data_IF_866961457858
#
_entry.id   IF_866961457858
#
_cell.length_a   1.000
_cell.length_b   1.000
_cell.length_c   1.000
_cell.angle_alpha   90.00
_cell.angle_beta   90.00
_cell.angle_gamma   90.00
#
_symmetry.space_group_name_H-M   'P 1'
#
loop_
_entity.id
_entity.type
_entity.pdbx_description
1 polymer ?
#
# COMPACT_ATOMS: atom_id res chain seq x y z
N UNK A 1 -41.36 -13.71 -7.87
CA UNK A 1 -39.80 -14.16 -7.26
C UNK A 1 -39.31 -13.38 -6.31
N UNK A 2 -38.88 -13.91 -5.12
CA UNK A 2 -38.30 -13.35 -4.32
C UNK A 2 -37.22 -12.65 -4.61
N UNK A 3 -37.12 -11.01 -4.22
CA UNK A 3 -35.70 -10.25 -4.29
C UNK A 3 -34.21 -10.85 -3.45
N UNK A 4 -34.55 -11.38 -2.73
CA UNK A 4 -33.73 -12.12 -1.54
C UNK A 4 -32.62 -13.37 -2.42
N UNK A 5 -33.68 -13.76 -3.74
CA UNK A 5 -32.72 -14.64 -4.25
C UNK A 5 -31.69 -14.41 -5.31
N UNK A 6 -31.49 -13.13 -5.81
CA UNK A 6 -30.62 -12.38 -6.74
C UNK A 6 -29.69 -11.77 -6.00
N UNK A 7 -30.07 -11.37 -4.57
CA UNK A 7 -28.55 -10.87 -3.82
C UNK A 7 -27.28 -11.34 -3.34
N UNK A 8 -27.20 -13.01 -3.61
CA UNK A 8 -25.97 -14.10 -3.82
C UNK A 8 -25.50 -13.88 -5.19
N UNK A 9 -26.54 -13.40 -6.74
CA UNK A 9 -25.67 -12.97 -7.75
C UNK A 9 -25.24 -11.29 -8.06
N UNK A 10 -25.82 -10.35 -7.34
CA UNK A 10 -25.29 -9.13 -7.19
C UNK A 10 -24.43 -9.14 -6.49
N UNK A 11 -24.11 -9.98 -4.92
CA UNK A 11 -22.89 -9.85 -4.04
C UNK A 11 -21.55 -10.28 -5.20
N UNK A 12 -21.32 -11.37 -5.80
CA UNK A 12 -20.75 -11.98 -6.73
C UNK A 12 -19.98 -10.61 -8.04
N UNK A 13 -21.71 -10.43 -8.81
CA UNK A 13 -21.13 -9.12 -9.96
C UNK A 13 -20.52 -8.18 -9.43
N UNK A 14 -20.51 -7.47 -7.99
CA UNK A 14 -20.27 -6.71 -7.15
C UNK A 14 -18.47 -7.00 -7.32
N UNK A 15 -18.45 -8.14 -6.36
CA UNK A 15 -17.05 -8.27 -6.41
C UNK A 15 -15.85 -8.45 -7.42
N UNK A 16 -16.66 -9.16 -8.37
CA UNK A 16 -15.74 -9.23 -10.08
C UNK A 16 -15.56 -7.96 -10.92
N UNK A 17 -16.49 -6.93 -10.39
CA UNK A 17 -16.25 -6.01 -11.21
C UNK A 17 -15.60 -5.18 -10.25
N UNK A 18 -15.13 -5.49 -9.08
CA UNK A 18 -14.44 -4.35 -8.10
C UNK A 18 -12.74 -4.79 -8.48
N UNK A 19 -12.84 -6.17 -8.06
CA UNK A 19 -11.93 -6.45 -8.69
C UNK A 19 -11.22 -6.30 -10.01
N UNK A 20 -12.16 -6.41 -11.00
CA UNK A 20 -11.43 -5.81 -12.52
C UNK A 20 -11.12 -4.07 -12.43
N UNK A 21 -12.02 -3.41 -11.66
CA UNK A 21 -11.61 -2.00 -11.63
C UNK A 21 -10.70 -1.73 -10.48
N UNK A 22 -10.00 -2.32 -9.95
CA UNK A 22 -8.77 -1.89 -9.11
C UNK A 22 -7.59 -2.38 -9.84
N UNK A 23 -7.82 -3.80 -10.71
CA UNK A 23 -6.55 -4.40 -11.75
C UNK A 23 -6.15 -3.35 -12.29
N UNK A 24 -7.87 -2.78 -13.29
CA UNK A 24 -7.51 -1.28 -14.43
C UNK A 24 -6.89 -0.11 -13.66
N UNK A 25 -7.36 -0.04 -12.47
CA UNK A 25 -6.87 1.51 -12.05
C UNK A 25 -4.90 0.94 -11.86
N UNK A 26 -4.86 -0.06 -11.07
CA UNK A 26 -3.20 -0.46 -10.86
C UNK A 26 -2.39 -0.20 -11.93
N UNK A 27 -2.93 -0.80 -13.09
CA UNK A 27 -2.22 -1.11 -14.54
C UNK A 27 -1.89 0.44 -15.05
N UNK A 28 -2.85 1.45 -14.82
CA UNK A 28 -2.89 2.93 -14.94
C UNK A 28 -1.94 3.54 -14.19
N UNK A 29 -1.80 3.10 -13.00
CA UNK A 29 -0.64 3.91 -11.95
C UNK A 29 0.54 3.58 -12.53
N UNK A 30 0.76 2.19 -12.88
CA UNK A 30 2.44 1.88 -13.26
C UNK A 30 2.36 2.68 -14.48
N UNK A 31 1.75 2.33 -15.16
CA UNK A 31 1.76 2.92 -16.74
C UNK A 31 2.34 4.43 -16.64
N UNK A 32 1.50 4.82 -16.06
CA UNK A 32 1.59 6.28 -16.12
C UNK A 32 3.00 6.85 -15.38
N UNK A 33 3.28 6.06 -14.27
CA UNK A 33 4.31 6.58 -13.32
C UNK A 33 5.62 5.65 -13.63
N UNK A 34 5.76 4.84 -14.94
CA UNK A 34 6.52 3.84 -15.11
C UNK A 34 8.15 4.63 -15.50
N UNK A 35 9.05 4.38 -14.74
CA UNK A 35 10.73 5.10 -15.56
C UNK A 35 11.34 3.90 -15.85
N UNK A 36 12.33 4.09 -16.49
CA UNK A 36 13.26 2.92 -16.61
C UNK A 36 14.18 2.12 -15.64
N UNK A 37 14.14 2.68 -14.70
CA UNK A 37 14.56 2.41 -13.32
C UNK A 37 13.70 1.66 -12.07
N UNK A 38 12.21 1.84 -12.74
CA UNK A 38 10.96 1.22 -11.61
C UNK A 38 11.14 -0.46 -11.76
N UNK A 39 10.97 -0.67 -10.10
CA UNK A 39 10.89 -1.70 -9.80
C UNK A 39 9.47 -2.68 -9.73
N UNK A 40 8.62 -3.57 -10.05
CA UNK A 40 7.58 -3.91 -9.56
C UNK A 40 7.98 -5.72 -8.20
N UNK A 41 7.55 -5.54 -7.49
CA UNK A 41 7.28 -6.72 -6.17
C UNK A 41 5.86 -7.19 -6.22
N UNK A 42 5.93 -8.29 -6.05
CA UNK A 42 4.69 -9.26 -6.18
C UNK A 42 4.21 -10.21 -5.05
N UNK A 43 3.19 -9.64 -4.34
CA UNK A 43 3.17 -11.06 -3.45
C UNK A 43 3.67 -10.88 -2.16
N UNK A 44 4.34 -9.53 -1.74
CA UNK A 44 5.29 -9.09 -0.31
C UNK A 44 3.95 -9.70 0.65
N UNK A 45 4.23 -10.05 1.58
CA UNK A 45 3.27 -10.26 2.56
C UNK A 45 3.64 -9.52 3.86
N UNK A 46 2.71 -8.86 5.10
CA UNK A 46 2.85 -7.99 5.51
C UNK A 46 1.47 -7.17 6.58
N UNK A 47 1.85 -6.48 7.37
CA UNK A 47 0.66 -6.09 7.90
C UNK A 47 0.62 -4.20 7.86
N UNK A 48 -0.74 -4.06 7.89
CA UNK A 48 -1.23 -2.29 8.06
C UNK A 48 -1.32 -2.67 9.85
N UNK A 49 -0.74 -1.44 10.80
CA UNK A 49 -0.84 -1.08 11.89
C UNK A 49 -1.38 0.15 12.02
N UNK A 50 -2.45 0.58 12.28
CA UNK A 50 -2.27 2.01 12.58
C UNK A 50 -3.24 2.78 14.13
N UNK A 51 -2.50 3.16 14.59
CA UNK A 51 -2.67 3.92 15.85
C UNK A 51 -3.56 5.21 15.99
N UNK A 52 -4.19 5.49 16.75
CA UNK A 52 -4.94 6.41 16.87
C UNK A 52 -5.01 7.28 18.16
N UNK A 53 -4.19 8.30 18.64
CA UNK A 53 -4.31 8.51 19.83
C UNK A 53 -5.28 10.05 19.52
N UNK A 54 -6.51 10.15 20.73
CA UNK A 54 -7.17 10.92 20.80
C UNK A 54 -7.15 11.39 22.33
N UNK A 55 -7.36 12.63 23.01
CA UNK A 55 -7.34 12.83 24.61
C UNK A 55 -8.23 11.48 25.22
N UNK A 56 -9.16 11.19 25.09
CA UNK A 56 -9.81 10.27 25.52
C UNK A 56 -9.99 9.11 24.87
N UNK A 57 -9.59 9.08 23.76
CA UNK A 57 -9.92 7.49 23.08
C UNK A 57 -8.40 7.06 22.15
N UNK A 58 -7.99 5.67 22.40
CA UNK A 58 -7.17 4.74 21.84
C UNK A 58 -7.77 4.03 20.91
N UNK A 59 -7.14 3.61 19.55
CA UNK A 59 -8.20 2.77 18.59
C UNK A 59 -6.71 1.98 18.28
N UNK A 60 -6.40 1.18 17.86
CA UNK A 60 -5.42 -0.02 17.12
C UNK A 60 -6.23 -1.15 16.34
N UNK A 61 -6.12 -0.33 14.98
CA UNK A 61 -6.50 -1.69 13.93
C UNK A 61 -5.26 -1.80 12.96
N UNK A 62 -5.75 -3.26 13.06
CA UNK A 62 -4.25 -3.99 12.66
C UNK A 62 -5.25 -5.59 11.37
N UNK A 63 -4.20 -4.95 10.68
CA UNK A 63 -4.86 -5.60 8.98
C UNK A 63 -3.36 -6.74 8.48
N UNK A 64 -3.50 -7.81 8.47
CA UNK A 64 -2.99 -8.63 7.64
C UNK A 64 -3.12 -8.30 6.23
N UNK A 65 -2.07 -8.75 4.92
CA UNK A 65 -2.05 -7.72 3.83
C UNK A 65 -0.86 -8.45 3.04
N UNK A 66 -1.62 -8.80 1.51
CA UNK A 66 -0.15 -9.02 0.77
C UNK A 66 -0.47 -7.81 0.33
N UNK A 67 1.09 -7.66 -0.49
CA UNK A 67 1.11 -6.40 -1.25
C UNK A 67 1.73 -6.64 -2.65
N UNK A 68 1.38 -5.97 -3.85
CA UNK A 68 2.17 -5.43 -5.09
C UNK A 68 2.18 -4.23 -5.01
N UNK A 69 3.53 -4.40 -5.10
CA UNK A 69 4.35 -2.70 -4.55
C UNK A 69 5.20 -2.02 -6.14
N UNK A 70 4.70 -1.29 -6.29
CA UNK A 70 5.56 -0.45 -7.62
C UNK A 70 6.51 0.74 -6.43
N UNK A 71 7.74 0.82 -7.20
CA UNK A 71 8.88 1.48 -6.79
C UNK A 71 9.41 2.57 -7.57
N UNK A 72 9.35 3.58 -7.45
CA UNK A 72 10.12 4.72 -8.72
C UNK A 72 10.75 5.49 -7.65
N UNK A 73 12.05 6.27 -8.95
CA UNK A 73 12.68 7.51 -7.98
C UNK A 73 12.62 8.19 -7.22
N UNK A 74 11.25 8.41 -6.84
CA UNK A 74 10.67 9.07 -5.66
C UNK A 74 9.73 8.95 -4.64
N UNK A 75 8.60 7.69 -5.07
CA UNK A 75 8.04 7.07 -4.84
C UNK A 75 7.55 5.43 -4.40
N UNK A 76 7.09 5.02 -3.50
CA UNK A 76 6.84 3.56 -3.30
C UNK A 76 4.88 3.65 -3.83
N UNK A 77 4.76 3.14 -4.39
CA UNK A 77 3.12 2.51 -4.58
C UNK A 77 2.79 1.13 -3.87
N UNK A 78 2.33 1.42 -3.34
CA UNK A 78 1.17 0.12 -1.88
C UNK A 78 0.01 -0.35 -2.59
N UNK A 79 0.13 -1.38 -2.91
CA UNK A 79 -1.09 -1.75 -3.89
C UNK A 79 -1.45 -3.43 -2.50
N UNK A 80 -2.08 -2.91 -1.46
CA UNK A 80 -2.55 -3.92 -0.50
C UNK A 80 -3.90 -4.98 -1.15
N UNK A 81 -3.63 -5.75 -0.83
CA UNK A 81 -4.81 -7.18 -1.27
C UNK A 81 -5.09 -7.70 0.07
N UNK A 82 -6.05 -7.08 0.88
CA UNK A 82 -6.96 -7.65 2.05
C UNK A 82 -7.61 -8.78 1.71
N UNK A 83 -7.30 -9.72 2.85
CA UNK A 83 -8.34 -10.92 2.75
C UNK A 83 -9.84 -10.58 2.57
N UNK A 84 -10.00 -8.96 3.08
CA UNK A 84 -11.35 -8.27 2.86
C UNK A 84 -12.23 -7.82 1.37
N UNK A 85 -11.74 -8.68 0.25
CA UNK A 85 -12.68 -8.76 -0.78
C UNK A 85 -12.49 -7.45 -1.87
N UNK A 86 -11.81 -6.62 -1.26
CA UNK A 86 -11.48 -5.27 -2.15
C UNK A 86 -10.20 -4.91 -1.77
N UNK A 87 -9.37 -4.62 -2.90
CA UNK A 87 -7.81 -4.51 -2.87
C UNK A 87 -7.97 -2.86 -2.07
N UNK A 88 -7.42 -2.36 -0.98
CA UNK A 88 -7.45 -1.93 -0.63
C UNK A 88 -7.28 0.22 -1.21
N UNK A 89 -7.70 0.66 -0.91
CA UNK A 89 -6.63 1.80 -1.56
C UNK A 89 -5.45 1.98 -2.00
N UNK A 90 -4.70 2.40 -3.09
CA UNK A 90 -3.42 2.75 -3.33
C UNK A 90 -2.80 3.63 -2.01
N UNK A 91 -2.05 3.07 -1.35
CA UNK A 91 -1.26 3.47 -0.88
C UNK A 91 -0.18 4.23 -1.54
N UNK A 92 -0.01 5.30 -1.92
CA UNK A 92 1.22 5.94 -2.21
C UNK A 92 2.44 7.17 -1.28
N UNK A 93 3.69 6.72 -1.16
CA UNK A 93 4.43 6.92 -0.31
C UNK A 93 5.62 8.26 -1.18
N UNK A 94 5.94 8.75 -0.91
CA UNK A 94 7.04 9.76 -1.31
C UNK A 94 8.43 10.04 -0.39
N UNK A 95 9.33 9.53 -1.19
CA UNK A 95 10.79 9.85 -0.84
C UNK A 95 10.91 11.25 -0.70
N UNK A 96 11.27 12.37 0.08
CA UNK A 96 11.87 13.61 -0.35
C UNK A 96 10.68 14.60 -0.67
N UNK A 97 11.48 16.15 -1.12
CA UNK A 97 10.13 16.89 -1.04
C UNK A 97 9.63 17.01 -2.71
N UNK A 98 10.06 16.22 -3.95
CA UNK A 98 9.11 16.44 -5.08
C UNK A 98 8.14 15.49 -5.25
N UNK A 99 7.21 16.09 -5.59
CA UNK A 99 6.12 16.14 -6.13
C UNK A 99 5.54 15.70 -7.32
N UNK A 100 7.01 15.69 -8.56
CA UNK A 100 6.44 14.95 -9.68
C UNK A 100 6.11 13.41 -9.34
N UNK A 101 5.60 12.46 -11.04
CA UNK A 101 5.94 11.11 -10.91
C UNK A 101 5.45 10.43 -9.40
N UNK A 102 3.50 11.19 -9.21
CA UNK A 102 3.46 10.48 -7.96
C UNK A 102 1.87 11.14 -7.85
N UNK A 103 1.01 10.21 -7.37
CA UNK A 103 -0.48 10.79 -6.99
C UNK A 103 -0.56 10.66 -5.63
N UNK A 104 -1.31 12.21 -5.16
CA UNK A 104 -1.66 12.33 -3.76
C UNK A 104 -1.14 11.53 -2.91
N UNK A 105 0.24 11.66 -2.52
CA UNK A 105 1.38 10.91 -1.73
C UNK A 105 1.00 11.46 -0.32
N UNK A 106 1.28 10.18 0.19
CA UNK A 106 1.60 10.51 1.80
C UNK A 106 2.94 10.36 1.78
N UNK A 107 3.46 11.56 3.17
CA UNK A 107 4.74 11.78 3.25
C UNK A 107 5.18 10.36 4.10
N UNK A 108 6.22 9.51 3.44
CA UNK A 108 6.85 8.75 4.74
C UNK A 108 7.64 9.37 5.22
N UNK A 109 7.86 9.38 6.41
CA UNK A 109 8.48 10.12 7.30
C UNK A 109 9.69 9.34 8.42
N UNK A 110 10.07 8.03 8.68
CA UNK A 110 10.57 6.95 9.51
C UNK A 110 9.95 5.78 8.18
N UNK A 111 11.36 4.83 8.30
CA UNK A 111 11.56 3.63 7.68
C UNK A 111 13.00 2.98 8.06
N UNK A 112 12.74 1.81 8.90
CA UNK A 112 13.74 0.39 9.39
C UNK A 112 13.62 -0.53 8.31
N UNK A 113 15.33 -1.04 7.56
CA UNK A 113 15.31 -1.56 7.29
C UNK A 113 16.02 -2.94 7.93
N UNK A 114 15.51 -4.05 7.57
CA UNK A 114 16.20 -5.12 8.56
C UNK A 114 16.50 -6.49 7.70
N UNK A 115 16.96 -7.49 8.03
CA UNK A 115 17.42 -8.30 7.08
C UNK A 115 16.61 -8.91 6.27
N UNK A 116 15.36 -9.28 6.94
CA UNK A 116 14.16 -10.13 6.09
C UNK A 116 12.59 -9.06 6.21
N UNK A 117 12.82 -7.96 7.34
CA UNK A 117 11.58 -7.23 7.12
C UNK A 117 11.90 -5.75 6.26
N UNK A 118 10.76 -4.85 6.57
CA UNK A 118 11.16 -3.73 6.35
C UNK A 118 9.94 -2.66 6.67
N UNK A 119 9.81 -1.75 7.62
CA UNK A 119 8.79 -0.94 8.36
C UNK A 119 8.65 0.24 7.64
N UNK A 120 8.15 0.80 6.90
CA UNK A 120 7.10 2.10 6.67
C UNK A 120 6.49 3.01 7.53
N UNK A 121 6.62 3.62 7.91
CA UNK A 121 6.06 4.62 9.10
C UNK A 121 5.73 6.17 8.53
N UNK A 122 4.54 6.57 8.63
CA UNK A 122 3.86 7.48 8.16
C UNK A 122 2.66 7.81 8.78
N UNK A 123 2.35 9.41 8.94
CA UNK A 123 1.11 10.50 9.62
C UNK A 123 0.71 10.73 8.50
N UNK A 124 -0.69 10.26 8.62
CA UNK A 124 -1.62 10.62 7.56
C UNK A 124 -2.10 11.86 7.54
N UNK A 125 -1.83 13.00 6.31
CA UNK A 125 -2.13 14.24 7.11
C UNK A 125 -3.26 14.72 6.74
N UNK A 126 -5.08 13.58 6.73
CA UNK A 126 -5.78 13.96 6.90
C UNK A 126 -6.58 13.32 8.21
N UNK A 127 -5.43 12.83 8.80
CA UNK A 127 -5.39 11.85 10.28
C UNK A 127 -4.32 12.37 11.03
N UNK A 128 -4.24 13.29 11.89
CA UNK A 128 -2.58 13.95 12.41
C UNK A 128 -2.38 13.23 13.52
N UNK A 129 -2.95 12.44 14.23
CA UNK A 129 -2.96 11.88 15.53
C UNK A 129 -2.84 10.57 15.22
N UNK A 130 -3.02 10.15 14.19
CA UNK A 130 -2.53 8.46 14.03
C UNK A 130 -1.22 8.00 13.26
N UNK A 131 -0.75 7.41 13.51
CA UNK A 131 0.55 6.77 13.22
C UNK A 131 0.02 5.74 12.75
N UNK A 132 0.66 5.78 10.98
CA UNK A 132 0.37 4.16 10.48
C UNK A 132 1.70 3.43 10.38
N UNK A 133 1.91 2.46 10.36
CA UNK A 133 3.22 1.44 10.33
C UNK A 133 2.55 0.34 8.85
N UNK A 134 3.27 0.10 8.34
CA UNK A 134 3.10 -0.79 7.36
C UNK A 134 4.44 -1.35 7.30
N UNK A 135 4.12 -2.60 7.62
CA UNK A 135 5.49 -3.95 7.88
C UNK A 135 5.28 -4.85 6.73
N UNK A 136 6.38 -4.92 5.60
CA UNK A 136 6.32 -5.65 4.66
C UNK A 136 7.88 -6.97 4.86
N UNK A 137 6.81 -8.12 5.12
CA UNK A 137 7.61 -9.61 5.63
C UNK A 137 8.34 -10.38 4.71
N UNK A 138 8.58 -11.09 4.93
CA UNK A 138 9.42 -12.03 4.06
C UNK A 138 10.32 -11.84 2.66
N UNK A 139 10.97 -10.36 2.67
CA UNK A 139 11.68 -9.63 1.73
C UNK A 139 13.03 -10.67 1.44
N UNK A 140 13.24 -11.23 0.41
CA UNK A 140 14.48 -11.79 -0.02
C UNK A 140 15.60 -10.59 0.08
N UNK A 141 17.13 -10.92 -0.19
CA UNK A 141 18.22 -9.73 -0.05
C UNK A 141 17.93 -9.12 -1.37
N UNK A 142 17.77 -9.64 -2.47
CA UNK A 142 17.48 -8.77 -3.95
C UNK A 142 16.71 -7.59 -3.74
N UNK A 143 15.64 -7.92 -2.78
CA UNK A 143 14.15 -7.09 -2.51
C UNK A 143 14.99 -5.97 -1.52
N UNK A 144 15.72 -6.50 -0.43
CA UNK A 144 15.47 -4.90 0.82
C UNK A 144 17.05 -4.69 0.04
N UNK A 145 18.17 -5.03 -0.98
CA UNK A 145 18.97 -4.52 -2.04
C UNK A 145 18.52 -3.09 -2.64
N UNK A 146 17.15 -3.28 -3.32
CA UNK A 146 16.20 -2.53 -4.01
C UNK A 146 15.46 -1.40 -2.88
N UNK A 147 14.83 -1.88 -1.75
CA UNK A 147 14.94 -0.84 -1.41
C UNK A 147 15.33 -0.07 -0.41
N UNK A 148 16.82 -0.46 -0.12
CA UNK A 148 17.64 0.24 0.48
C UNK A 148 18.36 0.96 -0.73
N UNK A 149 18.43 0.82 -1.90
CA UNK A 149 19.04 1.99 -3.00
C UNK A 149 17.87 3.05 -2.89
N UNK A 150 16.27 2.61 -3.28
CA UNK A 150 15.47 3.62 -3.18
C UNK A 150 15.13 4.46 -2.15
N UNK A 151 15.46 4.25 -0.93
CA UNK A 151 15.01 4.98 0.20
C UNK A 151 16.35 5.57 0.95
N UNK A 152 17.64 4.65 0.53
CA UNK A 152 19.07 5.73 1.17
C UNK A 152 19.49 6.97 0.44
N UNK A 153 18.67 6.38 -1.09
CA UNK A 153 19.68 7.42 -2.07
C UNK A 153 21.20 7.42 -2.24
N UNK A 154 22.09 6.01 -2.15
CA UNK A 154 23.60 5.98 -1.90
C UNK A 154 23.38 5.76 -3.71
#
# INVERSE_FOLDING_TARGET
MDPFFYLPLAGIAVFIISRIFFYVQKNKIIEKYQQPDAVVFKNIHGTIVSVTKGNLSYSKKFRWCSFEIFMNQNSIFLFPKDFYIVSGKCINLRFGSDRRNTRKPEVLREFHIYDNYIELILYPDWMPNTKRTISLEGLNKEEILLFRKALIKE
#
